data_IF_425517765138
#
_entry.id   IF_425517765138
#
_cell.length_a   1.000
_cell.length_b   1.000
_cell.length_c   1.000
_cell.angle_alpha   90.00
_cell.angle_beta   90.00
_cell.angle_gamma   90.00
#
_symmetry.space_group_name_H-M   'P 1'
#
loop_
_entity.id
_entity.type
_entity.pdbx_description
1 polymer ?
#
# COMPACT_ATOMS: atom_id res chain seq x y z
N UNK A 1 24.71 -16.31 -15.36
CA UNK A 1 24.17 -15.09 -15.52
C UNK A 1 22.91 -15.04 -14.93
N UNK A 2 22.42 -14.13 -14.14
CA UNK A 2 21.15 -14.18 -13.68
C UNK A 2 20.10 -13.20 -14.76
N UNK A 3 18.84 -13.89 -15.22
CA UNK A 3 17.93 -13.91 -15.78
C UNK A 3 17.23 -12.40 -15.13
N UNK A 4 16.88 -11.32 -15.83
CA UNK A 4 16.63 -10.67 -15.57
C UNK A 4 15.12 -10.78 -15.56
N UNK A 5 14.51 -10.14 -13.75
CA UNK A 5 13.07 -10.18 -13.72
C UNK A 5 11.96 -9.05 -14.06
N UNK A 6 10.73 -9.42 -14.28
CA UNK A 6 10.01 -8.39 -14.55
C UNK A 6 10.11 -7.17 -13.25
N UNK A 7 10.14 -8.10 -12.27
CA UNK A 7 10.24 -7.56 -11.10
C UNK A 7 11.34 -6.52 -10.20
N UNK A 8 11.22 -5.78 -10.17
CA UNK A 8 12.53 -4.71 -9.34
C UNK A 8 12.79 -5.07 -8.26
N UNK A 9 13.29 -6.02 -7.79
CA UNK A 9 13.16 -6.82 -6.20
C UNK A 9 14.06 -5.84 -5.28
N UNK A 10 14.90 -5.01 -5.43
CA UNK A 10 15.19 -3.96 -4.43
C UNK A 10 14.23 -3.00 -4.73
N UNK A 11 13.38 -2.31 -5.41
CA UNK A 11 11.69 -1.85 -5.30
C UNK A 11 11.18 -1.98 -4.31
N UNK A 12 10.76 -3.39 -4.46
CA UNK A 12 9.75 -4.07 -3.61
C UNK A 12 10.25 -4.14 -2.38
N UNK A 13 11.49 -4.72 -2.12
CA UNK A 13 12.27 -4.55 -0.82
C UNK A 13 11.87 -3.28 -0.02
N UNK A 14 12.05 -2.27 -0.61
CA UNK A 14 12.52 -0.83 0.24
C UNK A 14 10.64 -0.52 0.58
N UNK A 15 10.23 -0.86 -0.37
CA UNK A 15 8.63 -0.50 -0.98
C UNK A 15 8.02 -1.41 0.64
N UNK A 16 8.33 -2.99 0.79
CA UNK A 16 7.92 -3.33 1.51
C UNK A 16 8.40 -3.15 3.19
N UNK A 17 9.87 -2.91 3.11
CA UNK A 17 10.16 -2.06 4.75
C UNK A 17 9.42 -0.85 5.30
N UNK A 18 9.51 0.10 4.35
CA UNK A 18 8.05 1.59 4.58
C UNK A 18 6.84 0.91 4.64
N UNK A 19 6.03 0.44 4.17
CA UNK A 19 5.12 0.09 4.59
C UNK A 19 4.82 -0.24 6.03
N UNK A 20 5.78 -1.64 6.65
CA UNK A 20 6.13 -2.41 7.72
C UNK A 20 5.93 -1.24 8.78
N UNK A 21 6.99 -0.31 8.33
CA UNK A 21 7.44 0.63 9.67
C UNK A 21 6.44 1.81 10.12
N UNK A 22 5.62 2.11 9.14
CA UNK A 22 4.36 2.97 9.30
C UNK A 22 3.73 2.39 9.92
N UNK A 23 3.24 2.96 11.25
CA UNK A 23 1.95 2.64 12.23
C UNK A 23 0.84 3.19 11.45
N UNK A 24 -0.19 1.42 11.39
CA UNK A 24 -1.33 1.79 10.95
C UNK A 24 -2.85 0.46 11.20
N UNK A 25 -2.67 1.07 12.53
CA UNK A 25 -3.60 0.20 13.54
C UNK A 25 -5.06 0.57 12.48
N UNK A 26 -6.00 -0.15 13.53
CA UNK A 26 -7.24 -0.63 12.85
C UNK A 26 -8.03 1.11 12.86
N UNK A 27 -8.69 1.47 12.17
CA UNK A 27 -9.19 2.96 12.33
C UNK A 27 -8.78 4.12 11.98
N UNK A 28 -7.44 4.01 12.59
CA UNK A 28 -6.20 4.76 12.10
C UNK A 28 -4.94 4.55 11.27
N UNK A 29 -5.57 4.38 9.94
CA UNK A 29 -4.86 4.18 8.94
C UNK A 29 -4.44 5.68 7.88
N UNK A 30 -4.55 7.03 8.69
CA UNK A 30 -4.29 7.87 8.02
C UNK A 30 -2.92 7.94 7.37
N UNK A 31 -1.69 7.72 8.38
CA UNK A 31 -0.29 8.10 7.76
C UNK A 31 0.19 6.80 6.72
N UNK A 32 -0.51 5.26 6.83
CA UNK A 32 -0.38 4.71 5.77
C UNK A 32 -1.17 5.10 4.27
N UNK A 33 -2.14 5.57 4.47
CA UNK A 33 -3.44 5.97 3.27
C UNK A 33 -2.30 7.18 2.75
N UNK A 34 -1.86 7.89 3.42
CA UNK A 34 -1.47 9.54 3.02
C UNK A 34 -0.10 8.89 1.93
N UNK A 35 0.59 7.91 2.34
CA UNK A 35 1.92 7.09 1.67
C UNK A 35 1.37 6.48 0.56
N UNK A 36 0.32 5.71 0.37
CA UNK A 36 -0.03 5.12 0.02
C UNK A 36 -0.46 5.99 -1.61
N UNK A 37 -1.31 6.89 -1.26
CA UNK A 37 -1.99 7.73 -2.42
C UNK A 37 -1.10 8.85 -2.99
N UNK A 38 -0.01 8.86 -2.30
CA UNK A 38 1.15 9.48 -3.04
C UNK A 38 2.08 9.04 -3.81
N UNK A 39 2.47 7.19 -3.76
CA UNK A 39 3.19 6.62 -3.85
C UNK A 39 1.85 5.94 -5.42
N UNK A 40 0.92 5.52 -5.15
CA UNK A 40 -0.10 5.38 -6.69
C UNK A 40 -0.04 6.63 -7.47
N UNK A 41 -0.12 7.74 -6.66
CA UNK A 41 0.24 8.66 -8.13
C UNK A 41 1.36 9.14 -8.68
N UNK A 42 2.07 8.99 -8.03
CA UNK A 42 3.82 8.75 -8.54
C UNK A 42 3.96 7.95 -9.64
N UNK A 43 3.00 6.70 -9.36
CA UNK A 43 3.30 5.30 -10.54
C UNK A 43 2.40 5.50 -11.75
N UNK A 44 1.85 6.71 -11.54
CA UNK A 44 0.56 6.89 -12.52
C UNK A 44 -0.79 6.63 -12.53
N UNK A 45 -1.08 6.09 -11.11
CA UNK A 45 -2.35 5.59 -11.39
C UNK A 45 -3.25 7.11 -10.60
N UNK A 46 -4.85 7.07 -11.12
CA UNK A 46 -6.02 7.74 -10.69
C UNK A 46 -6.35 7.27 -8.82
N UNK A 47 -6.11 7.74 -8.33
CA UNK A 47 -6.62 7.76 -6.73
C UNK A 47 -7.46 8.21 -5.98
N UNK A 48 -8.31 7.89 -5.68
CA UNK A 48 -9.50 8.61 -4.71
C UNK A 48 -9.43 7.70 -3.88
N UNK A 49 -10.25 8.87 -2.23
CA UNK A 49 -10.44 8.01 -1.05
C UNK A 49 -11.98 8.98 -0.70
N UNK A 50 -12.75 7.18 -0.63
CA UNK A 50 -14.27 7.36 -0.05
C UNK A 50 -14.61 7.99 1.24
N UNK A 51 -15.52 8.15 1.42
CA UNK A 51 -16.06 8.75 2.58
C UNK A 51 -16.50 7.74 4.25
N UNK A 52 -15.91 6.41 4.00
CA UNK A 52 -15.80 5.43 4.94
C UNK A 52 -15.47 5.86 6.17
N UNK A 53 -14.35 6.70 6.39
CA UNK A 53 -13.91 7.24 7.98
C UNK A 53 -15.10 7.60 8.84
N UNK A 54 -16.35 8.35 7.86
CA UNK A 54 -17.25 9.15 8.73
C UNK A 54 -18.01 8.16 9.66
N UNK A 55 -17.90 6.84 8.65
CA UNK A 55 -19.07 6.15 8.88
C UNK A 55 -18.49 5.50 10.27
N UNK A 56 -17.36 4.48 10.31
CA UNK A 56 -16.76 3.81 11.06
C UNK A 56 -16.43 4.62 12.51
N UNK A 57 -15.86 6.04 12.15
CA UNK A 57 -15.39 6.80 13.47
C UNK A 57 -13.92 6.43 13.12
N UNK A 58 -13.36 5.94 12.11
CA UNK A 58 -12.01 6.36 11.81
C UNK A 58 -11.33 7.36 11.31
N UNK A 59 -10.12 7.51 11.23
CA UNK A 59 -9.74 8.42 10.57
C UNK A 59 -8.96 8.41 8.89
N UNK A 60 -9.77 7.53 8.06
CA UNK A 60 -9.39 7.32 6.58
C UNK A 60 -10.02 6.58 6.06
N UNK A 61 -10.74 6.96 4.65
CA UNK A 61 -11.77 6.04 3.87
C UNK A 61 -10.86 4.83 3.72
N UNK A 62 -11.80 3.98 2.62
CA UNK A 62 -10.88 3.49 1.74
C UNK A 62 -10.11 3.74 0.17
N UNK A 63 -9.07 3.48 0.04
CA UNK A 63 -8.30 3.85 -1.50
C UNK A 63 -8.77 3.26 -2.40
N UNK A 64 -9.00 3.72 -3.67
CA UNK A 64 -9.31 3.24 -4.65
C UNK A 64 -8.43 3.56 -5.72
N UNK A 65 -7.68 2.72 -6.42
CA UNK A 65 -6.80 3.22 -7.46
C UNK A 65 -6.89 2.25 -8.84
N UNK A 66 -6.87 3.14 -9.93
CA UNK A 66 -6.94 2.91 -11.38
C UNK A 66 -5.98 2.94 -11.88
N UNK A 67 -5.75 1.99 -12.68
CA UNK A 67 -4.56 2.19 -13.69
C UNK A 67 -5.75 1.58 -15.28
N UNK A 68 -5.09 2.52 -15.99
CA UNK A 68 -6.13 1.87 -17.52
C UNK A 68 -5.08 0.77 -17.96
N UNK A 69 -5.85 -0.24 -18.56
CA UNK A 69 -5.54 -1.04 -19.22
C UNK A 69 -5.80 -1.08 -20.62
N UNK A 70 -6.24 -2.73 -20.85
CA UNK A 70 -5.69 -2.70 -22.94
C UNK A 70 -7.58 -2.47 -22.90
N UNK A 71 -8.07 -1.87 -23.71
CA UNK A 71 -9.40 -1.91 -24.41
C UNK A 71 -9.99 -3.19 -24.29
N UNK A 72 -10.81 -3.84 -23.74
CA UNK A 72 -11.56 -4.97 -24.77
C UNK A 72 -11.28 -5.91 -23.68
N UNK A 73 -10.12 -5.56 -22.68
CA UNK A 73 -10.12 -6.90 -21.35
C UNK A 73 -11.01 -6.52 -20.23
N UNK A 74 -11.00 -7.45 -19.86
CA UNK A 74 -11.72 -7.56 -18.58
C UNK A 74 -10.65 -6.99 -17.38
N UNK A 75 -11.31 -6.20 -16.57
CA UNK A 75 -9.95 -5.36 -15.78
C UNK A 75 -10.05 -6.38 -14.30
N UNK A 76 -8.42 -6.21 -14.15
CA UNK A 76 -8.24 -7.16 -13.15
C UNK A 76 -8.23 -6.03 -11.59
N UNK A 77 -8.95 -6.66 -10.33
CA UNK A 77 -9.14 -6.41 -9.37
C UNK A 77 -8.29 -6.66 -8.26
N UNK A 78 -7.58 -6.06 -7.43
CA UNK A 78 -6.61 -6.32 -6.03
C UNK A 78 -7.05 -5.84 -4.93
N UNK A 79 -7.87 -6.71 -3.61
CA UNK A 79 -8.24 -6.20 -2.69
C UNK A 79 -7.22 -6.43 -1.82
N UNK A 80 -6.23 -5.38 -0.86
CA UNK A 80 -5.60 -5.91 0.18
C UNK A 80 -6.07 -4.89 1.16
N UNK A 81 -6.00 -5.00 2.71
CA UNK A 81 -6.17 -3.81 3.92
C UNK A 81 -4.85 -3.33 3.99
N UNK A 82 -5.42 -1.80 4.70
CA UNK A 82 -4.39 -1.16 4.91
C UNK A 82 -3.90 -0.84 6.50
N UNK A 83 -4.60 -1.53 7.31
CA UNK A 83 -4.24 -1.74 8.83
C UNK A 83 -3.09 -2.52 9.33
N UNK A 84 -2.95 -2.68 10.30
CA UNK A 84 -2.34 -3.58 10.86
C UNK A 84 -2.97 -3.69 12.31
N UNK A 85 -2.75 -5.04 12.81
CA UNK A 85 -2.84 -5.44 14.51
C UNK A 85 -2.27 -4.33 15.61
N UNK A 86 -2.29 -4.54 16.58
CA UNK A 86 -1.95 -3.55 17.59
C UNK A 86 -0.72 -4.22 18.17
N UNK A 87 0.19 -4.12 19.06
CA UNK A 87 0.75 -2.28 18.64
C UNK A 87 1.44 -2.37 17.16
N UNK A 88 1.38 -1.32 16.72
CA UNK A 88 1.96 -0.96 15.59
C UNK A 88 3.39 -0.05 15.68
N UNK A 89 3.13 0.62 16.71
CA UNK A 89 4.13 1.54 16.65
C UNK A 89 5.63 1.23 17.25
N UNK A 90 6.67 1.78 16.39
CA UNK A 90 8.00 1.85 16.44
C UNK A 90 8.06 -0.25 15.69
N UNK A 91 7.97 0.10 14.93
CA UNK A 91 7.70 -1.54 13.72
C UNK A 91 9.10 -1.28 13.62
N UNK A 92 10.70 -1.90 13.73
CA UNK A 92 11.72 -2.18 13.02
C UNK A 92 11.62 -3.24 11.74
N UNK A 93 12.44 -2.99 10.99
CA UNK A 93 12.14 -4.08 9.95
C UNK A 93 13.53 -4.32 9.78
N UNK A 94 14.07 -5.89 9.89
CA UNK A 94 15.58 -6.11 9.94
C UNK A 94 15.87 -6.95 9.12
N UNK A 95 16.72 -7.22 8.32
CA UNK A 95 16.87 -8.28 7.56
C UNK A 95 18.47 -9.12 7.70
N UNK A 96 18.38 -10.29 7.88
CA UNK A 96 19.26 -11.30 8.67
C UNK A 96 19.10 -12.63 7.54
N UNK A 97 20.81 -13.24 7.25
CA UNK A 97 20.52 -14.45 6.33
C UNK A 97 19.39 -14.31 5.51
N UNK A 98 18.97 -13.83 4.68
CA UNK A 98 17.75 -13.76 3.50
C UNK A 98 16.62 -13.73 4.23
N UNK A 99 16.41 -13.23 5.54
CA UNK A 99 14.99 -13.00 6.39
C UNK A 99 15.26 -11.76 6.88
#
# INVERSE_FOLDING_TARGET
MKESSPINEERLFQEFIKLAEIASPSCRERQIADYLKKRLTELGLAVEEDDTAAKIGGNTGNLLARLPGQEGLEPLFFACHMDTVAPAEGVKVSFKEGV
#
